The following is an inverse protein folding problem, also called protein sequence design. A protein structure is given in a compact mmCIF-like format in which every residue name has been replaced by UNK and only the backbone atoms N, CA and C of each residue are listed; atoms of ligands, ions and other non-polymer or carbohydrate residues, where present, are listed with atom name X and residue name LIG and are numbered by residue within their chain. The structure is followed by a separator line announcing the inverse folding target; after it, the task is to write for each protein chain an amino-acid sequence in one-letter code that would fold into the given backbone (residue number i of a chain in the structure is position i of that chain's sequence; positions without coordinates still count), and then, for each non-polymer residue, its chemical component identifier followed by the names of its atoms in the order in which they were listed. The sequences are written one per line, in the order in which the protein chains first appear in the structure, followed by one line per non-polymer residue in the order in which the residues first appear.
data_IF_887092980805
#
_entry.id   IF_887092980805
#
_cell.length_a   1.000
_cell.length_b   1.000
_cell.length_c   1.000
_cell.angle_alpha   90.00
_cell.angle_beta   90.00
_cell.angle_gamma   90.00
#
_symmetry.space_group_name_H-M   'P 1'
#
loop_
_entity.id
_entity.type
_entity.pdbx_description
1 polymer ?
#
# COMPACT_ATOMS: atom_id res chain seq x y z
N UNK A 1 -4.39 32.30 -11.01
CA UNK A 1 -5.64 31.52 -11.03
C UNK A 1 -4.68 30.29 -11.25
N UNK A 2 -4.28 29.60 -10.18
CA UNK A 2 -3.88 28.06 -10.03
C UNK A 2 -4.83 26.93 -10.84
N UNK A 3 -4.73 26.77 -11.49
CA UNK A 3 -5.59 24.99 -12.12
C UNK A 3 -5.52 24.09 -11.16
N UNK A 4 -6.57 23.82 -9.77
CA UNK A 4 -6.40 22.52 -8.85
C UNK A 4 -6.74 21.48 -10.48
N UNK A 5 -5.60 20.96 -10.24
CA UNK A 5 -5.35 19.27 -10.72
C UNK A 5 -6.52 18.72 -9.27
N UNK A 6 -7.98 18.58 -9.37
CA UNK A 6 -8.63 17.86 -8.85
C UNK A 6 -8.18 16.47 -9.31
N UNK A 7 -7.07 16.06 -8.49
CA UNK A 7 -7.05 14.32 -8.59
C UNK A 7 -8.27 13.45 -8.00
N UNK A 8 -8.99 13.25 -9.70
CA UNK A 8 -10.10 12.44 -9.98
C UNK A 8 -9.61 11.18 -8.65
N UNK A 9 -10.19 10.90 -7.49
CA UNK A 9 -10.67 9.64 -6.70
C UNK A 9 -11.07 8.51 -7.98
N UNK A 10 -10.35 8.04 -8.35
CA UNK A 10 -10.76 6.97 -9.02
C UNK A 10 -11.73 5.81 -7.83
N UNK A 11 -12.65 6.40 -8.05
CA UNK A 11 -13.95 5.79 -7.74
C UNK A 11 -13.99 4.02 -7.97
N UNK A 12 -12.98 3.23 -7.71
CA UNK A 12 -13.47 1.71 -8.35
C UNK A 12 -14.77 1.61 -7.73
N UNK A 13 -15.88 0.45 -7.93
CA UNK A 13 -17.15 0.38 -7.24
C UNK A 13 -16.40 -0.77 -6.81
N UNK A 14 -17.46 -1.58 -5.54
CA UNK A 14 -17.35 -3.13 -5.38
C UNK A 14 -17.81 -4.11 -6.72
N UNK A 15 -18.16 -3.87 -7.65
CA UNK A 15 -17.95 -4.33 -8.52
C UNK A 15 -17.07 -5.11 -9.64
N UNK A 16 -15.91 -4.74 -10.04
CA UNK A 16 -15.07 -4.94 -10.03
C UNK A 16 -13.96 -5.68 -9.62
N UNK A 17 -14.06 -5.43 -7.93
CA UNK A 17 -13.46 -6.08 -6.79
C UNK A 17 -14.12 -7.82 -6.55
N UNK A 18 -15.66 -7.64 -6.99
CA UNK A 18 -16.45 -8.92 -7.26
C UNK A 18 -16.62 -9.85 -8.75
N UNK A 19 -16.13 -9.38 -9.32
CA UNK A 19 -15.61 -9.57 -10.73
C UNK A 19 -14.68 -10.84 -10.75
N UNK A 20 -13.71 -9.43 -10.30
CA UNK A 20 -12.20 -9.74 -10.73
C UNK A 20 -12.09 -11.40 -9.59
N UNK A 21 -12.79 -11.45 -8.37
CA UNK A 21 -12.93 -12.53 -7.30
C UNK A 21 -13.41 -13.78 -7.80
N UNK A 22 -14.92 -13.51 -8.43
CA UNK A 22 -15.57 -14.48 -9.54
C UNK A 22 -14.51 -15.08 -10.65
N UNK A 23 -13.81 -14.62 -11.03
CA UNK A 23 -12.97 -14.63 -12.79
C UNK A 23 -11.93 -15.65 -11.93
N UNK A 24 -11.60 -15.66 -10.65
CA UNK A 24 -10.12 -15.92 -10.07
C UNK A 24 -10.90 -17.31 -9.51
N UNK A 25 -12.05 -17.14 -8.59
CA UNK A 25 -12.37 -18.62 -8.36
C UNK A 25 -13.27 -19.50 -9.29
N UNK A 26 -13.33 -18.72 -10.57
CA UNK A 26 -13.99 -20.28 -11.89
C UNK A 26 -13.28 -20.01 -12.56
N UNK A 27 -11.74 -21.05 -12.01
CA UNK A 27 -10.62 -21.53 -12.77
C UNK A 27 -11.08 -22.46 -13.54
N UNK A 28 -10.01 -22.99 -14.29
CA UNK A 28 -9.59 -24.09 -15.23
C UNK A 28 -10.27 -25.35 -14.54
N UNK A 29 -10.06 -25.74 -13.06
CA UNK A 29 -10.36 -26.83 -11.96
C UNK A 29 -11.61 -26.83 -12.17
N UNK A 30 -12.49 -26.48 -12.16
CA UNK A 30 -14.17 -26.31 -12.21
C UNK A 30 -14.48 -27.12 -13.39
N UNK A 31 -13.87 -26.89 -14.71
CA UNK A 31 -14.44 -27.54 -16.06
C UNK A 31 -13.77 -28.68 -16.02
N UNK A 32 -12.28 -28.79 -15.48
CA UNK A 32 -11.81 -30.14 -15.86
C UNK A 32 -12.12 -31.25 -14.73
N UNK A 33 -12.05 -30.82 -13.71
CA UNK A 33 -12.29 -31.65 -12.48
C UNK A 33 -13.83 -31.88 -11.89
N UNK A 34 -14.83 -31.11 -12.10
CA UNK A 34 -16.14 -31.11 -11.64
C UNK A 34 -17.18 -32.43 -12.54
N UNK A 35 -16.66 -32.41 -13.51
CA UNK A 35 -17.13 -33.65 -13.95
C UNK A 35 -16.95 -34.70 -13.39
N UNK A 36 -15.44 -34.97 -13.63
CA UNK A 36 -14.62 -36.26 -13.01
C UNK A 36 -14.97 -36.39 -11.34
N UNK A 37 -14.98 -35.62 -10.41
CA UNK A 37 -15.62 -35.71 -9.07
C UNK A 37 -17.10 -36.29 -9.15
N UNK A 38 -17.71 -35.58 -10.06
CA UNK A 38 -19.59 -36.58 -10.26
C UNK A 38 -19.52 -37.54 -10.32
N UNK A 39 -18.43 -38.20 -11.63
CA UNK A 39 -18.64 -39.41 -11.55
C UNK A 39 -18.08 -40.35 -11.06
N UNK A 40 -16.81 -40.10 -10.10
CA UNK A 40 -16.35 -40.91 -9.33
C UNK A 40 -17.25 -41.00 -7.44
N UNK A 41 -17.32 -39.96 -7.19
CA UNK A 41 -18.01 -39.28 -5.95
C UNK A 41 -19.42 -38.85 -5.89
N UNK A 42 -20.21 -39.20 -7.03
CA UNK A 42 -21.62 -38.89 -7.50
C UNK A 42 -21.97 -37.83 -6.91
N UNK A 43 -23.32 -37.43 -7.47
CA UNK A 43 -24.21 -36.14 -7.06
C UNK A 43 -23.91 -35.98 -5.55
N UNK A 44 -24.30 -36.35 -4.75
CA UNK A 44 -24.88 -36.24 -3.48
C UNK A 44 -23.48 -36.21 -2.71
N UNK A 45 -22.17 -36.96 -3.25
CA UNK A 45 -20.88 -36.44 -2.25
C UNK A 45 -20.26 -35.76 -3.19
N UNK A 46 -20.46 -34.83 -4.27
CA UNK A 46 -19.71 -33.43 -4.87
C UNK A 46 -20.81 -32.46 -3.81
N UNK A 47 -21.84 -32.39 -3.59
CA UNK A 47 -22.28 -31.55 -2.83
C UNK A 47 -21.82 -31.26 -1.47
N UNK A 48 -22.09 -32.45 -0.78
CA UNK A 48 -21.14 -32.92 0.56
C UNK A 48 -19.54 -31.96 0.50
N UNK A 49 -18.91 -32.53 -0.28
CA UNK A 49 -17.85 -31.47 -0.86
C UNK A 49 -17.71 -30.45 -0.53
N UNK A 50 -18.83 -29.54 -1.45
CA UNK A 50 -18.96 -28.03 -1.32
C UNK A 50 -19.26 -27.80 -0.67
N UNK A 51 -19.87 -28.23 0.40
CA UNK A 51 -20.57 -27.52 1.90
C UNK A 51 -19.37 -28.08 2.46
N UNK A 52 -18.54 -28.91 2.78
CA UNK A 52 -17.59 -29.12 3.73
C UNK A 52 -16.66 -27.63 3.29
N UNK A 53 -15.96 -27.48 1.81
CA UNK A 53 -15.30 -26.62 1.50
C UNK A 53 -15.87 -24.93 1.50
N UNK A 54 -17.03 -24.88 1.78
CA UNK A 54 -17.58 -23.13 2.17
C UNK A 54 -17.43 -23.42 3.61
N UNK A 55 -17.31 -24.34 4.19
CA UNK A 55 -17.32 -24.33 5.65
C UNK A 55 -16.27 -23.45 5.97
N UNK A 56 -15.35 -23.74 5.30
CA UNK A 56 -14.03 -23.71 5.87
C UNK A 56 -13.01 -22.04 4.82
N UNK A 57 -14.25 -21.49 4.37
CA UNK A 57 -13.95 -20.44 3.32
C UNK A 57 -14.49 -19.40 3.49
N UNK A 58 -15.88 -19.81 4.05
CA UNK A 58 -16.70 -18.39 4.65
C UNK A 58 -15.62 -17.98 6.23
N UNK A 59 -15.11 -18.69 6.75
CA UNK A 59 -14.57 -17.96 8.19
C UNK A 59 -13.38 -17.64 7.56
N UNK A 60 -12.56 -17.95 6.51
CA UNK A 60 -11.61 -17.08 5.82
C UNK A 60 -11.52 -15.95 5.06
N UNK A 61 -12.77 -15.72 4.93
CA UNK A 61 -13.14 -14.47 3.98
C UNK A 61 -13.99 -13.61 4.91
N UNK A 62 -14.54 -13.70 6.18
CA UNK A 62 -14.87 -13.19 6.94
C UNK A 62 -13.44 -11.94 7.98
N UNK A 63 -12.53 -13.00 7.87
CA UNK A 63 -11.14 -12.69 8.72
C UNK A 63 -10.22 -11.54 8.06
N UNK A 64 -10.29 -11.68 6.39
CA UNK A 64 -9.69 -11.01 5.44
C UNK A 64 -10.70 -9.60 5.40
N UNK A 65 -12.00 -9.55 5.28
CA UNK A 65 -13.16 -8.70 5.76
C UNK A 65 -12.20 -7.58 6.71
N UNK A 66 -12.97 -8.42 7.99
CA UNK A 66 -12.08 -7.35 9.12
C UNK A 66 -10.55 -6.99 9.45
N UNK A 67 -9.65 -7.57 8.32
CA UNK A 67 -8.65 -7.02 8.21
C UNK A 67 -8.56 -5.94 7.38
N UNK A 68 -9.09 -6.02 6.58
CA UNK A 68 -9.43 -4.48 5.34
C UNK A 68 -10.12 -3.71 6.02
N UNK A 69 -11.08 -3.89 6.92
CA UNK A 69 -11.73 -2.96 7.33
C UNK A 69 -10.66 -2.00 8.57
N UNK A 70 -9.80 -2.62 9.34
CA UNK A 70 -9.21 -2.17 10.58
C UNK A 70 -7.80 -1.30 10.18
N UNK A 71 -7.29 -0.74 9.05
CA UNK A 71 -6.62 0.31 8.76
C UNK A 71 -6.84 0.75 7.45
N UNK A 72 -6.76 2.27 7.26
CA UNK A 72 -6.83 2.73 6.17
C UNK A 72 -5.74 2.32 5.15
N UNK A 73 -6.55 1.63 3.85
CA UNK A 73 -5.70 0.84 2.68
C UNK A 73 -5.21 1.68 1.84
N UNK A 74 -3.75 2.16 1.91
CA UNK A 74 -3.85 2.72 1.28
C UNK A 74 -2.87 1.84 -0.26
N UNK A 75 -3.03 2.23 -1.37
CA UNK A 75 -2.95 1.42 -3.03
C UNK A 75 -1.67 0.28 -2.78
N UNK A 76 -1.68 -0.71 -1.93
CA UNK A 76 -0.39 -1.72 -1.82
C UNK A 76 -1.04 -2.99 -1.95
N UNK A 77 -2.38 -3.31 -1.93
CA UNK A 77 -2.83 -4.81 -2.36
C UNK A 77 -2.63 -5.39 -1.10
N UNK A 78 -3.34 -6.85 -1.38
CA UNK A 78 -3.67 -7.50 0.05
C UNK A 78 -2.30 -7.87 1.02
N UNK A 79 -0.86 -7.87 0.44
CA UNK A 79 0.15 -8.11 1.28
C UNK A 79 0.44 -7.03 2.15
N UNK A 80 0.14 -5.83 1.38
CA UNK A 80 0.66 -4.24 2.00
C UNK A 80 -0.51 -4.49 3.66
N UNK A 81 -2.18 -4.92 3.06
CA UNK A 81 -3.14 -4.83 4.54
C UNK A 81 -2.52 -5.90 5.33
N UNK A 82 -2.18 -6.82 5.44
CA UNK A 82 -1.84 -8.11 5.88
C UNK A 82 -0.56 -7.59 6.52
N UNK A 83 0.63 -7.28 5.97
CA UNK A 83 1.85 -7.02 6.96
C UNK A 83 1.47 -5.45 7.40
N UNK A 84 0.67 -4.45 7.25
CA UNK A 84 0.55 -3.70 8.53
C UNK A 84 -0.77 -3.71 9.37
N UNK A 85 -1.60 -4.92 9.52
CA UNK A 85 -2.45 -5.02 10.55
C UNK A 85 -1.51 -6.09 11.18
N UNK A 86 -0.67 -7.21 10.69
CA UNK A 86 -0.05 -8.05 12.03
C UNK A 86 0.98 -7.81 12.10
N UNK A 87 1.95 -6.41 11.55
CA UNK A 87 3.34 -6.31 11.46
C UNK A 87 4.56 -7.26 10.30
N UNK A 88 5.60 -6.64 10.46
CA UNK A 88 6.36 -7.58 9.35
C UNK A 88 6.67 -8.92 9.69
N UNK A 89 6.84 -9.55 10.63
CA UNK A 89 7.14 -11.04 10.87
C UNK A 89 6.01 -11.82 10.66
N UNK A 90 4.36 -11.82 10.89
CA UNK A 90 3.32 -12.20 10.68
C UNK A 90 3.38 -12.07 9.04
N UNK A 91 3.25 -10.79 8.78
CA UNK A 91 3.24 -10.74 7.06
C UNK A 91 4.20 -11.45 6.44
N UNK A 92 5.62 -11.61 6.50
CA UNK A 92 6.19 -11.64 5.76
C UNK A 92 5.80 -13.48 5.36
N UNK A 93 6.03 -14.24 6.69
CA UNK A 93 5.13 -15.44 7.11
C UNK A 93 4.13 -15.96 5.81
N UNK A 94 3.04 -15.19 5.87
CA UNK A 94 1.76 -15.57 5.11
C UNK A 94 2.09 -14.64 3.67
N UNK A 95 2.88 -13.59 3.29
CA UNK A 95 3.41 -13.51 1.98
C UNK A 95 4.16 -14.24 1.39
N UNK A 96 5.20 -15.02 1.80
CA UNK A 96 5.78 -16.07 1.77
C UNK A 96 4.91 -17.41 1.31
N UNK A 97 3.92 -17.51 1.94
CA UNK A 97 3.26 -18.67 1.94
C UNK A 97 2.67 -18.75 0.16
N UNK A 98 1.45 -17.60 0.75
CA UNK A 98 1.21 -17.31 -0.28
C UNK A 98 1.51 -16.86 -2.11
N UNK A 99 2.96 -16.63 -2.09
CA UNK A 99 4.42 -16.28 -3.13
C UNK A 99 4.25 -18.02 -3.62
N UNK A 100 4.53 -18.93 -2.51
CA UNK A 100 4.56 -20.39 -2.77
C UNK A 100 3.48 -20.86 -3.25
N UNK A 101 2.14 -20.24 -2.91
CA UNK A 101 0.91 -21.06 -3.34
C UNK A 101 0.50 -20.32 -4.58
N UNK A 102 1.26 -19.39 -5.69
CA UNK A 102 1.25 -19.25 -6.73
C UNK A 102 1.96 -20.12 -7.75
N UNK A 103 2.88 -20.84 -7.43
CA UNK A 103 3.59 -21.81 -7.80
C UNK A 103 3.44 -22.92 -8.27
N UNK A 104 2.14 -23.32 -7.00
CA UNK A 104 1.67 -24.19 -7.04
C UNK A 104 0.10 -24.49 -7.64
N UNK A 105 -0.31 -23.17 -8.30
CA UNK A 105 -1.34 -22.45 -8.85
C UNK A 105 -0.89 -22.83 -10.15
N UNK A 106 0.15 -22.32 -10.78
CA UNK A 106 0.76 -22.76 -12.30
C UNK A 106 1.04 -24.12 -11.99
N UNK A 107 1.46 -24.40 -11.01
CA UNK A 107 1.90 -26.10 -11.91
C UNK A 107 0.23 -26.84 -11.68
N UNK A 108 -0.83 -26.72 -11.41
CA UNK A 108 -2.26 -26.82 -11.12
C UNK A 108 -2.86 -26.87 -13.01
N UNK A 109 -2.03 -25.72 -13.14
CA UNK A 109 -2.80 -24.97 -14.77
C UNK A 109 -1.51 -26.24 -15.47
N UNK A 110 -0.25 -26.45 -15.26
CA UNK A 110 0.45 -27.45 -16.51
C UNK A 110 -0.61 -29.06 -16.16
N UNK A 111 -0.46 -29.33 -15.04
CA UNK A 111 -0.94 -30.69 -14.99
C UNK A 111 -2.45 -30.52 -15.38
N UNK A 112 -3.13 -29.52 -16.05
CA UNK A 112 -4.27 -30.05 -16.73
C UNK A 112 -3.91 -30.23 -18.24
N UNK A 113 -3.49 -29.75 -18.73
CA UNK A 113 -2.13 -30.36 -20.02
C UNK A 113 -1.89 -31.27 -19.98
N UNK A 114 -1.72 -31.89 -19.13
CA UNK A 114 -1.12 -33.57 -19.39
C UNK A 114 -2.03 -34.18 -18.54
N UNK A 115 -3.13 -34.05 -18.08
CA UNK A 115 -4.18 -35.12 -18.27
C UNK A 115 -4.74 -35.24 -20.02
N UNK A 116 -5.59 -33.82 -19.98
CA UNK A 116 -6.40 -34.04 -21.44
C UNK A 116 -6.51 -32.76 -22.37
N UNK A 117 -5.59 -32.56 -23.14
CA UNK A 117 -5.04 -31.05 -24.04
C UNK A 117 -6.63 -30.87 -24.72
N UNK A 118 -7.26 -31.47 -25.20
CA UNK A 118 -8.52 -30.77 -25.94
C UNK A 118 -9.30 -29.79 -24.75
N UNK A 119 -9.89 -30.62 -23.78
CA UNK A 119 -10.74 -30.48 -22.91
C UNK A 119 -10.07 -29.09 -22.12
N UNK A 120 -9.24 -29.25 -21.71
CA UNK A 120 -7.78 -28.07 -21.25
C UNK A 120 -8.10 -27.00 -22.12
N UNK A 121 -7.73 -26.96 -23.58
CA UNK A 121 -8.08 -26.13 -24.71
C UNK A 121 -9.26 -25.35 -24.78
N UNK A 122 -10.46 -26.12 -24.52
CA UNK A 122 -11.82 -25.94 -24.49
C UNK A 122 -12.05 -24.94 -23.06
N UNK A 123 -11.79 -25.52 -22.70
CA UNK A 123 -11.68 -24.77 -20.98
C UNK A 123 -10.99 -23.36 -20.93
N UNK A 124 -9.77 -23.61 -21.22
CA UNK A 124 -9.36 -21.80 -21.46
C UNK A 124 -10.00 -21.10 -22.32
N UNK A 125 -10.63 -21.46 -23.58
CA UNK A 125 -11.28 -20.85 -24.53
C UNK A 125 -12.51 -20.34 -23.64
N UNK A 126 -13.06 -20.76 -22.71
CA UNK A 126 -14.62 -20.65 -22.27
C UNK A 126 -14.07 -19.61 -21.16
N UNK A 127 -12.94 -19.64 -20.56
CA UNK A 127 -12.70 -19.04 -19.46
C UNK A 127 -12.47 -17.57 -20.17
N UNK A 128 -11.84 -17.91 -20.97
CA UNK A 128 -11.29 -16.15 -22.36
C UNK A 128 -12.58 -15.29 -22.74
N UNK A 129 -13.52 -16.23 -23.31
CA UNK A 129 -14.69 -15.61 -23.22
C UNK A 129 -15.19 -15.45 -22.36
N UNK A 130 -15.45 -15.48 -20.96
CA UNK A 130 -16.04 -15.16 -20.01
C UNK A 130 -14.93 -13.84 -19.38
N UNK A 131 -13.97 -13.93 -19.42
CA UNK A 131 -13.18 -12.99 -19.00
C UNK A 131 -13.69 -11.75 -19.98
N UNK A 132 -13.48 -11.66 -21.41
CA UNK A 132 -13.69 -11.10 -22.49
C UNK A 132 -15.28 -10.60 -22.37
N UNK A 133 -16.14 -11.48 -21.95
CA UNK A 133 -17.31 -10.68 -21.35
C UNK A 133 -17.81 -9.67 -20.43
N UNK A 134 -16.77 -10.06 -19.41
CA UNK A 134 -16.87 -9.30 -17.85
C UNK A 134 -16.06 -8.01 -18.52
N UNK A 135 -14.93 -8.21 -18.92
CA UNK A 135 -14.13 -7.45 -19.57
C UNK A 135 -14.65 -6.16 -20.83
N UNK A 136 -15.63 -6.51 -21.18
CA UNK A 136 -16.82 -5.74 -22.27
C UNK A 136 -17.54 -5.13 -21.32
N UNK A 137 -17.99 -5.48 -20.51
CA UNK A 137 -18.91 -4.56 -19.63
C UNK A 137 -18.18 -3.58 -18.69
N UNK A 138 -16.90 -3.55 -18.48
CA UNK A 138 -16.15 -2.75 -17.71
C UNK A 138 -15.05 -2.05 -18.53
N UNK A 139 -15.78 -0.50 -18.97
CA UNK A 139 -14.92 0.28 -18.95
C UNK A 139 -13.90 1.04 -18.21
N UNK A 140 -12.74 0.56 -18.03
CA UNK A 140 -11.76 1.45 -17.41
C UNK A 140 -10.10 1.15 -17.20
N UNK A 141 -9.90 0.65 -18.72
CA UNK A 141 -8.36 0.12 -18.67
C UNK A 141 -7.33 1.09 -17.70
N UNK A 142 -7.99 2.55 -17.55
CA UNK A 142 -6.74 3.64 -17.05
C UNK A 142 -6.85 3.29 -15.57
N UNK A 143 -7.55 1.86 -15.00
CA UNK A 143 -6.95 1.86 -13.23
C UNK A 143 -5.45 1.00 -13.26
N UNK A 144 -5.56 0.53 -13.98
CA UNK A 144 -3.86 -0.58 -13.70
C UNK A 144 -3.01 0.32 -13.91
N UNK A 145 -2.92 1.20 -14.57
CA UNK A 145 -1.97 2.30 -15.29
C UNK A 145 -2.09 3.47 -14.25
N UNK A 146 -3.19 3.72 -13.38
CA UNK A 146 -3.37 4.78 -12.06
C UNK A 146 -2.34 3.49 -10.59
N UNK A 147 -2.60 2.38 -10.91
CA UNK A 147 -2.13 1.50 -9.63
C UNK A 147 -0.51 1.43 -9.41
N UNK A 148 -0.33 0.85 -10.97
CA UNK A 148 0.96 1.54 -11.37
C UNK A 148 1.81 2.71 -11.09
N UNK A 149 1.51 3.44 -11.61
CA UNK A 149 2.14 4.90 -10.75
C UNK A 149 1.59 5.36 -9.47
N UNK A 150 0.70 5.02 -8.81
CA UNK A 150 0.72 4.89 -7.18
C UNK A 150 1.82 4.32 -6.52
N UNK A 151 2.00 3.05 -7.28
CA UNK A 151 3.31 1.98 -6.63
C UNK A 151 4.45 2.62 -6.76
N UNK A 152 4.69 2.77 -8.10
CA UNK A 152 5.87 3.72 -8.46
C UNK A 152 6.14 5.18 -7.47
N UNK A 153 5.19 5.63 -7.54
CA UNK A 153 4.94 6.77 -6.88
C UNK A 153 5.20 6.83 -4.91
N UNK A 154 4.78 5.22 -4.90
CA UNK A 154 4.97 5.06 -3.21
C UNK A 154 6.37 4.38 -2.99
N UNK A 155 7.04 3.58 -3.95
CA UNK A 155 8.47 2.95 -4.33
C UNK A 155 9.45 4.74 -4.54
N UNK A 156 8.73 5.62 -4.81
CA UNK A 156 9.69 7.40 -5.21
C UNK A 156 9.23 7.83 -3.35
N UNK A 157 8.67 7.33 -2.81
CA UNK A 157 8.11 8.40 -1.26
C UNK A 157 9.05 8.20 -0.17
N UNK A 158 9.98 9.27 -0.21
CA UNK A 158 11.70 9.40 0.50
C UNK A 158 10.87 9.94 1.77
N UNK A 159 11.43 9.41 2.98
CA UNK A 159 11.16 10.52 4.59
C UNK A 159 12.37 10.78 4.20
N UNK A 160 12.47 12.53 3.59
CA UNK A 160 14.10 12.75 3.54
C UNK A 160 13.61 13.71 4.92
N UNK A 161 14.73 13.65 5.70
CA UNK A 161 14.56 15.05 6.55
C UNK A 161 15.93 15.87 6.54
N UNK A 162 15.37 16.92 6.62
CA UNK A 162 16.29 18.38 7.02
C UNK A 162 16.59 18.70 7.43
N UNK A 163 18.10 19.03 7.77
CA UNK A 163 18.39 19.61 9.12
C UNK A 163 19.33 20.62 8.93
N UNK A 164 19.03 21.97 9.37
CA UNK A 164 19.62 23.25 9.36
C UNK A 164 19.66 24.11 10.50
N UNK A 165 21.24 24.51 10.35
CA UNK A 165 21.89 25.29 11.82
C UNK A 165 22.80 26.12 11.11
N UNK A 166 23.10 27.00 12.01
CA UNK A 166 24.09 28.00 11.33
C UNK A 166 25.72 27.81 11.55
N UNK A 167 25.67 26.94 12.02
CA UNK A 167 27.47 26.39 11.76
C UNK A 167 27.27 25.40 11.32
N UNK A 168 28.70 25.02 10.72
CA UNK A 168 29.16 23.71 9.84
C UNK A 168 29.54 22.47 10.21
N UNK A 169 29.90 23.35 11.64
CA UNK A 169 30.73 21.97 12.07
C UNK A 169 29.71 21.28 13.05
N UNK A 170 28.76 21.78 13.94
CA UNK A 170 27.52 21.40 14.53
C UNK A 170 26.71 20.33 13.08
N UNK A 171 26.68 20.96 12.60
CA UNK A 171 25.51 20.11 11.34
C UNK A 171 26.78 19.07 10.89
N UNK A 172 27.75 18.70 10.63
CA UNK A 172 27.99 16.85 10.33
C UNK A 172 28.27 16.30 11.91
N UNK A 173 28.28 16.97 12.83
CA UNK A 173 28.41 16.39 14.49
C UNK A 173 26.48 16.20 14.48
N UNK A 174 25.82 16.20 13.75
CA UNK A 174 24.46 16.21 14.03
C UNK A 174 23.80 15.04 13.15
N UNK A 175 24.26 15.23 12.05
CA UNK A 175 24.16 13.70 11.19
C UNK A 175 24.89 12.75 11.43
N UNK A 176 25.92 12.29 11.91
CA UNK A 176 26.38 11.30 12.66
C UNK A 176 26.10 11.02 13.51
N UNK A 177 25.18 11.63 14.41
CA UNK A 177 24.19 11.15 15.48
C UNK A 177 22.96 10.78 14.98
N UNK A 178 22.43 11.62 14.04
CA UNK A 178 21.08 11.04 12.98
C UNK A 178 21.15 9.44 12.22
N UNK A 179 22.36 9.49 11.76
CA UNK A 179 22.75 8.10 11.19
C UNK A 179 23.14 7.04 12.02
N UNK A 180 23.83 7.46 13.80
CA UNK A 180 23.63 6.50 14.79
C UNK A 180 22.44 5.64 15.00
N UNK A 181 21.40 6.76 15.32
CA UNK A 181 19.79 6.23 15.45
C UNK A 181 18.96 5.83 14.04
N UNK A 182 19.40 5.49 13.04
CA UNK A 182 19.19 4.95 12.01
C UNK A 182 19.98 3.67 11.93
N UNK A 183 21.12 3.58 12.16
CA UNK A 183 21.87 2.35 12.29
C UNK A 183 21.73 1.64 13.75
N UNK A 184 20.98 2.35 14.84
CA UNK A 184 20.52 1.62 15.80
C UNK A 184 19.76 0.85 15.91
N UNK A 185 18.60 1.20 14.50
CA UNK A 185 17.31 0.83 14.50
C UNK A 185 16.20 1.97 15.02
N UNK A 186 16.20 3.41 15.49
CA UNK A 186 15.57 3.79 16.67
C UNK A 186 14.42 4.97 15.46
N UNK A 187 15.12 5.07 14.18
CA UNK A 187 14.34 5.92 13.34
C UNK A 187 14.30 5.12 11.83
N UNK A 188 13.39 4.97 11.50
CA UNK A 188 13.31 4.24 10.29
C UNK A 188 13.42 4.61 9.06
N UNK A 189 14.26 5.37 8.89
CA UNK A 189 14.84 6.16 7.76
C UNK A 189 16.01 5.42 7.07
N UNK A 190 16.25 5.71 5.69
CA UNK A 190 17.35 5.79 4.82
C UNK A 190 18.21 6.69 4.96
N UNK A 191 19.54 6.94 5.32
CA UNK A 191 20.53 7.63 5.60
C UNK A 191 20.93 8.72 4.38
N UNK A 192 20.56 7.51 3.07
CA UNK A 192 20.44 8.39 2.09
C UNK A 192 19.36 9.63 1.48
N UNK A 193 18.38 9.57 2.68
CA UNK A 193 17.41 10.91 3.06
C UNK A 193 17.22 11.67 3.84
N UNK A 194 19.31 11.93 3.83
CA UNK A 194 18.84 13.26 5.02
C UNK A 194 20.04 13.91 3.90
N UNK A 195 19.54 15.57 4.32
CA UNK A 195 19.93 16.44 3.50
C UNK A 195 20.38 17.59 4.58
N UNK A 196 21.65 18.15 4.11
CA UNK A 196 22.04 19.36 5.02
C UNK A 196 21.84 20.51 3.76
N UNK A 197 21.13 21.52 4.67
CA UNK A 197 20.42 22.74 4.03
C UNK A 197 21.62 23.67 4.68
N UNK A 198 22.27 24.63 3.76
CA UNK A 198 23.32 25.88 4.15
C UNK A 198 22.28 27.23 4.50
N UNK A 199 22.75 27.42 5.35
CA UNK A 199 21.64 28.79 5.87
C UNK A 199 22.25 29.80 5.16
N UNK A 200 21.39 29.51 3.97
CA UNK A 200 21.08 31.02 2.94
C UNK A 200 20.15 32.21 2.91
N UNK A 201 18.64 31.28 3.86
CA UNK A 201 17.52 31.77 3.16
C UNK A 201 16.70 31.75 4.82
N UNK A 202 15.92 32.53 5.14
CA UNK A 202 15.29 32.86 6.29
C UNK A 202 14.61 30.99 6.76
N UNK A 203 14.20 30.49 7.92
CA UNK A 203 13.84 29.03 7.93
C UNK A 203 12.12 29.11 7.39
N UNK A 204 11.62 30.30 7.51
CA UNK A 204 10.41 29.87 7.05
C UNK A 204 10.19 30.02 5.52
N UNK A 205 11.15 30.71 4.79
CA UNK A 205 11.02 30.06 3.23
C UNK A 205 11.86 28.72 2.91
N UNK A 206 12.82 28.37 3.53
CA UNK A 206 12.95 26.98 3.80
C UNK A 206 11.96 26.01 3.90
N UNK A 207 11.54 26.05 4.91
CA UNK A 207 10.32 25.05 5.18
C UNK A 207 8.63 25.24 4.40
N UNK A 208 8.44 26.63 3.76
CA UNK A 208 7.83 26.50 2.77
C UNK A 208 8.35 25.79 1.47
N UNK A 209 9.38 25.82 1.14
CA UNK A 209 10.23 25.78 -0.60
C UNK A 209 10.22 24.07 -0.36
N UNK A 210 10.70 23.24 1.30
CA UNK A 210 10.89 21.69 0.91
C UNK A 210 9.54 20.89 1.39
N UNK A 211 8.78 21.53 1.96
CA UNK A 211 7.53 20.99 2.37
C UNK A 211 6.47 21.45 1.50
N UNK A 212 6.25 22.16 0.93
CA UNK A 212 5.32 22.81 -0.32
C UNK A 212 4.19 21.27 -0.82
N UNK A 213 4.81 20.25 -1.19
CA UNK A 213 4.58 18.68 -1.21
C UNK A 213 4.61 18.44 -0.09
N UNK A 214 4.60 18.59 0.55
CA UNK A 214 4.00 17.51 2.17
C UNK A 214 2.32 17.15 2.65
N UNK A 215 2.45 15.86 2.81
CA UNK A 215 0.96 15.16 3.43
C UNK A 215 0.27 16.17 4.56
N UNK A 216 1.30 15.89 5.49
CA UNK A 216 1.68 16.48 6.55
C UNK A 216 2.69 18.04 7.09
N UNK A 217 2.79 19.00 7.12
CA UNK A 217 3.66 19.66 8.52
C UNK A 217 3.55 19.51 9.83
N UNK A 218 4.34 19.11 10.90
CA UNK A 218 4.60 19.53 11.68
C UNK A 218 5.61 20.34 12.25
N UNK A 219 5.34 21.48 12.70
CA UNK A 219 6.21 22.61 13.22
C UNK A 219 6.31 22.88 14.55
N UNK A 220 7.40 22.86 15.29
CA UNK A 220 7.56 22.28 16.78
C UNK A 220 7.72 24.27 16.95
N UNK A 221 7.32 24.44 17.98
CA UNK A 221 7.47 25.69 18.49
C UNK A 221 7.75 26.03 19.94
N UNK A 222 8.40 26.81 20.40
CA UNK A 222 8.50 27.36 21.89
C UNK A 222 7.65 28.47 22.59
N UNK A 223 7.43 28.45 24.10
CA UNK A 223 6.93 29.66 24.26
C UNK A 223 7.23 30.79 24.32
N UNK A 224 8.27 31.30 24.17
CA UNK A 224 9.56 32.12 23.77
C UNK A 224 8.81 32.96 22.51
N UNK A 225 8.94 31.69 21.38
CA UNK A 225 8.53 31.95 20.21
C UNK A 225 7.23 32.70 20.06
N UNK A 226 6.24 31.72 20.59
CA UNK A 226 4.82 32.23 20.64
C UNK A 226 4.36 33.79 21.44
N UNK A 227 5.64 33.72 22.85
CA UNK A 227 5.28 34.94 23.25
C UNK A 227 5.63 36.41 22.70
N UNK A 228 6.59 35.90 21.89
CA UNK A 228 7.36 37.32 20.98
C UNK A 228 6.38 37.61 19.69
N UNK A 229 6.08 36.34 19.28
CA UNK A 229 5.64 36.48 18.14
C UNK A 229 3.82 36.75 17.80
N UNK A 230 3.30 36.35 18.83
CA UNK A 230 1.63 35.37 18.70
C UNK A 230 1.23 35.71 17.97
N UNK A 231 -0.27 35.01 17.25
CA UNK A 231 -0.98 35.11 16.33
C UNK A 231 -0.09 35.16 15.05
N UNK A 232 0.84 35.74 14.64
CA UNK A 232 1.65 35.77 13.42
C UNK A 232 2.41 34.82 12.91
N UNK A 233 2.61 33.75 14.40
CA UNK A 233 3.66 32.84 13.79
C UNK A 233 2.83 31.59 13.17
N UNK A 234 1.62 31.37 13.39
CA UNK A 234 0.69 30.41 12.63
C UNK A 234 0.71 30.82 11.17
N UNK A 235 1.08 31.98 10.72
CA UNK A 235 0.74 33.03 9.12
C UNK A 235 1.67 33.17 8.54
N UNK A 236 3.14 32.96 9.22
CA UNK A 236 4.36 32.71 7.98
C UNK A 236 4.40 32.06 7.35
N UNK A 237 3.66 30.76 7.33
CA UNK A 237 3.86 29.13 6.61
C UNK A 237 2.64 29.84 5.65
N UNK A 238 3.27 30.01 4.05
CA UNK A 238 2.38 30.06 2.78
C UNK A 238 2.48 29.07 2.09
N UNK A 239 1.28 28.65 1.38
CA UNK A 239 1.44 27.61 0.26
C UNK A 239 2.07 26.25 0.84
N UNK A 240 1.53 26.11 1.92
CA UNK A 240 1.84 24.43 2.39
C UNK A 240 0.51 23.66 2.85
N UNK A 241 0.11 22.51 2.81
CA UNK A 241 -0.49 21.88 2.75
C UNK A 241 -0.93 21.72 4.52
N UNK A 242 -1.57 20.35 5.11
CA UNK A 242 -1.85 20.36 6.22
C UNK A 242 -0.62 20.95 7.26
N UNK A 243 -1.11 21.70 8.67
CA UNK A 243 -0.01 21.63 9.38
C UNK A 243 -0.79 21.68 10.93
N UNK A 244 0.55 20.86 11.75
CA UNK A 244 0.29 20.26 12.65
C UNK A 244 1.22 21.35 14.04
N UNK A 245 0.80 21.64 14.58
CA UNK A 245 1.48 22.80 15.61
C UNK A 245 2.03 22.25 17.11
N UNK A 246 3.08 21.91 17.54
CA UNK A 246 3.31 21.13 18.34
C UNK A 246 4.32 22.03 19.14
N UNK A 247 3.77 21.98 20.60
CA UNK A 247 4.86 22.48 21.60
C UNK A 247 5.15 21.66 22.53
N UNK A 248 6.48 22.26 22.84
CA UNK A 248 7.48 21.05 23.42
C UNK A 248 7.47 21.78 25.07
N UNK A 249 6.73 21.48 25.73
CA UNK A 249 6.48 21.66 27.15
C UNK A 249 8.02 22.09 27.67
N UNK A 250 9.05 21.54 27.68
CA UNK A 250 10.67 21.74 28.26
C UNK A 250 11.30 21.62 27.09
N UNK A 251 11.77 22.71 26.55
CA UNK A 251 13.40 22.76 26.00
C UNK A 251 14.08 22.17 26.30
N UNK A 252 14.87 21.05 25.89
CA UNK A 252 16.17 20.70 25.88
C UNK A 252 17.03 21.64 25.51
N UNK A 253 18.00 22.29 26.20
CA UNK A 253 18.93 22.82 25.44
C UNK A 253 20.23 21.89 25.58
N UNK A 254 20.75 21.86 23.98
CA UNK A 254 21.31 20.92 23.75
C UNK A 254 22.61 21.43 23.68
N UNK A 255 23.65 21.37 24.69
CA UNK A 255 24.62 21.71 24.78
C UNK A 255 25.73 20.98 24.41
#
# INVERSE_FOLDING_TARGET
MARLVSEKKANFGTLPVFMTAVSTILGAILFLRFGYAVAHVGFVGVVGLIIIAHLVILPIAMAVAEIATNQRVRGGGAYYIVSRSFGLNIGAAIGIALYLSLIGAVMSFWLMFKMNTPYAILSIALMALFYYMISRTDTEKKGLVKLFRGVVFQMSRQLQVFAQRADKEDLESRKEELIGLICSGRIPISASNIQLISDTDGQEEIVCKYSIDADLTIIGFTREELSSQGPKLFSNYKDIGNILYVNSNQGKEIT
#
